data_IF_425892596100
#
_entry.id   IF_425892596100
#
_cell.length_a   1.000
_cell.length_b   1.000
_cell.length_c   1.000
_cell.angle_alpha   90.00
_cell.angle_beta   90.00
_cell.angle_gamma   90.00
#
_symmetry.space_group_name_H-M   'P 1'
#
loop_
_entity.id
_entity.type
_entity.pdbx_description
1 polymer ?
#
# COMPACT_ATOMS: atom_id res chain seq x y z
N UNK A 1 26.60 -11.05 -9.82
CA UNK A 1 25.79 -10.72 -9.21
C UNK A 1 24.95 -9.38 -9.01
N UNK A 2 23.51 -9.59 -9.36
CA UNK A 2 22.84 -8.43 -9.43
C UNK A 2 21.93 -9.07 -7.77
N UNK A 3 21.90 -9.30 -6.92
CA UNK A 3 21.04 -9.63 -5.55
C UNK A 3 20.22 -10.93 -5.87
N UNK A 4 18.77 -11.12 -5.31
CA UNK A 4 17.58 -11.45 -5.16
C UNK A 4 16.64 -11.00 -5.26
N UNK A 5 15.33 -11.45 -6.25
CA UNK A 5 14.21 -10.47 -6.00
C UNK A 5 12.86 -11.30 -5.22
N UNK A 6 12.30 -11.07 -4.36
CA UNK A 6 11.13 -11.96 -3.69
C UNK A 6 10.09 -10.94 -4.36
N UNK A 7 8.82 -11.56 -4.97
CA UNK A 7 7.46 -10.81 -4.07
C UNK A 7 6.49 -11.82 -3.11
N UNK A 8 7.48 -11.52 -2.03
CA UNK A 8 6.24 -12.29 -0.78
C UNK A 8 4.71 -12.42 -1.36
N UNK A 9 4.25 -13.44 -0.79
CA UNK A 9 2.53 -13.59 -1.35
C UNK A 9 2.22 -14.24 0.19
N UNK A 10 1.31 -14.32 0.96
CA UNK A 10 0.49 -15.24 1.79
C UNK A 10 0.34 -16.40 1.60
N UNK A 11 0.13 -17.21 1.87
CA UNK A 11 -0.77 -18.89 1.75
C UNK A 11 -2.13 -18.83 1.57
N UNK A 12 -2.57 -17.99 3.21
CA UNK A 12 -4.18 -17.73 2.96
C UNK A 12 -4.05 -16.71 4.41
N UNK A 13 -5.44 -16.17 4.03
CA UNK A 13 -5.75 -14.57 5.01
C UNK A 13 -5.80 -15.46 6.65
N UNK A 14 -6.24 -16.63 6.51
CA UNK A 14 -6.46 -17.26 8.11
C UNK A 14 -5.06 -17.61 8.18
N UNK A 15 -3.84 -17.87 7.73
CA UNK A 15 -2.42 -18.21 7.98
C UNK A 15 -1.56 -16.95 8.76
N UNK A 16 -0.40 -17.19 10.03
CA UNK A 16 0.11 -16.34 10.29
C UNK A 16 0.67 -15.21 9.19
N UNK A 17 1.60 -15.89 8.19
CA UNK A 17 2.09 -15.00 7.46
C UNK A 17 3.11 -14.94 7.97
N UNK A 18 3.83 -14.58 8.69
CA UNK A 18 5.33 -14.20 10.08
C UNK A 18 6.26 -13.87 8.55
N UNK A 19 6.88 -14.78 7.59
CA UNK A 19 7.61 -14.26 6.80
C UNK A 19 7.56 -13.29 5.76
N UNK A 20 5.88 -13.49 5.41
CA UNK A 20 5.81 -11.82 5.06
C UNK A 20 5.42 -11.09 5.27
N UNK A 21 5.77 -11.01 7.25
CA UNK A 21 6.11 -9.59 7.82
C UNK A 21 7.45 -9.31 8.12
N UNK A 22 7.86 -10.14 7.49
CA UNK A 22 9.50 -10.20 7.63
C UNK A 22 10.28 -10.42 8.64
N UNK A 23 9.15 -11.35 9.77
CA UNK A 23 9.82 -11.61 10.69
C UNK A 23 11.07 -13.02 10.79
N UNK A 24 11.46 -12.72 11.77
CA UNK A 24 12.62 -14.09 11.57
C UNK A 24 12.08 -14.88 12.73
N UNK A 25 11.96 -16.09 12.05
CA UNK A 25 11.62 -17.15 13.06
C UNK A 25 12.68 -18.26 13.08
N UNK A 26 13.23 -18.84 12.33
CA UNK A 26 14.64 -19.52 12.78
C UNK A 26 15.29 -19.62 11.36
N UNK A 27 16.73 -20.13 11.75
CA UNK A 27 17.90 -20.62 10.05
C UNK A 27 17.36 -21.34 9.70
N UNK A 28 16.07 -21.99 9.01
CA UNK A 28 15.56 -23.53 8.71
C UNK A 28 14.62 -21.94 7.41
N UNK A 29 15.34 -22.55 6.39
CA UNK A 29 14.35 -21.99 4.66
C UNK A 29 12.80 -21.91 4.46
N UNK A 30 12.86 -23.39 5.13
CA UNK A 30 12.06 -24.03 4.86
C UNK A 30 10.74 -23.51 6.03
N UNK A 31 10.99 -22.28 6.77
CA UNK A 31 10.25 -21.77 7.59
C UNK A 31 9.65 -20.39 7.20
N UNK A 32 10.56 -20.53 5.74
CA UNK A 32 10.31 -18.80 5.09
C UNK A 32 9.14 -19.14 3.43
N UNK A 33 8.35 -20.07 3.52
CA UNK A 33 8.20 -20.62 2.52
C UNK A 33 7.18 -19.57 1.35
N UNK A 34 6.51 -18.70 1.57
CA UNK A 34 6.02 -17.92 1.36
C UNK A 34 7.11 -16.51 0.57
N UNK A 35 8.62 -16.63 1.07
CA UNK A 35 9.49 -15.63 0.68
C UNK A 35 10.15 -16.38 -0.74
N UNK A 36 10.61 -17.61 -0.46
CA UNK A 36 11.39 -18.37 -1.21
C UNK A 36 10.43 -18.75 -1.94
N UNK A 37 9.32 -19.47 -1.95
CA UNK A 37 8.19 -19.86 -2.86
C UNK A 37 8.07 -19.05 -3.77
N UNK A 38 8.19 -17.49 -3.50
CA UNK A 38 8.09 -16.07 -4.43
C UNK A 38 9.17 -15.43 -5.07
N UNK A 39 10.58 -16.66 -4.85
CA UNK A 39 11.15 -15.93 -5.64
C UNK A 39 11.34 -15.87 -7.20
N UNK A 40 11.76 -14.98 -8.00
CA UNK A 40 12.17 -14.09 -9.46
C UNK A 40 13.08 -14.94 -9.77
N UNK A 41 13.81 -15.56 -9.35
CA UNK A 41 15.37 -16.29 -9.71
C UNK A 41 15.59 -17.50 -9.08
N UNK A 42 16.25 -18.03 -9.64
CA UNK A 42 16.81 -19.13 -8.95
C UNK A 42 17.50 -18.49 -7.57
N UNK A 43 17.11 -19.42 -6.31
CA UNK A 43 17.74 -19.09 -4.94
C UNK A 43 18.34 -20.20 -4.64
N UNK A 44 19.97 -19.69 -4.40
CA UNK A 44 21.40 -20.98 -3.47
C UNK A 44 21.06 -21.03 -2.00
N UNK A 45 21.61 -21.77 -1.67
CA UNK A 45 22.08 -22.21 -0.18
C UNK A 45 22.15 -20.90 0.78
N UNK A 46 23.50 -20.30 -0.18
CA UNK A 46 24.20 -19.16 0.57
C UNK A 46 23.10 -17.60 0.35
N UNK A 47 22.32 -17.99 -0.41
CA UNK A 47 21.70 -16.69 -0.52
C UNK A 47 20.35 -16.83 0.89
N UNK A 48 19.73 -18.00 0.83
CA UNK A 48 18.55 -18.36 1.63
C UNK A 48 19.49 -17.54 3.12
N UNK A 49 20.76 -18.42 3.36
CA UNK A 49 21.05 -18.14 4.82
C UNK A 49 21.51 -16.59 4.60
N UNK A 50 21.59 -15.88 3.67
CA UNK A 50 22.14 -14.16 3.63
C UNK A 50 20.80 -13.93 4.18
N UNK A 51 19.66 -13.92 3.50
CA UNK A 51 18.34 -13.37 3.67
C UNK A 51 18.02 -13.61 5.34
N UNK A 52 17.87 -14.88 5.70
CA UNK A 52 17.58 -15.36 6.89
C UNK A 52 18.42 -14.56 8.08
N UNK A 53 19.96 -14.42 7.96
CA UNK A 53 20.53 -13.49 8.70
C UNK A 53 20.10 -12.00 8.30
N UNK A 54 20.07 -11.63 7.08
CA UNK A 54 19.24 -10.32 7.57
C UNK A 54 17.82 -9.80 8.40
N UNK A 55 17.00 -11.36 8.31
CA UNK A 55 16.09 -11.18 9.29
C UNK A 55 16.06 -11.09 10.54
N UNK A 56 17.40 -12.19 10.87
CA UNK A 56 17.15 -12.56 12.61
C UNK A 56 18.59 -10.75 13.13
N UNK A 57 19.23 -10.11 11.74
CA UNK A 57 19.50 -8.72 12.82
C UNK A 57 18.47 -7.58 12.40
N UNK A 58 17.56 -7.60 11.79
CA UNK A 58 16.81 -7.35 11.65
C UNK A 58 15.49 -7.11 12.78
N UNK A 59 15.27 -8.49 13.31
CA UNK A 59 14.79 -8.60 14.34
C UNK A 59 15.14 -8.49 15.93
N UNK A 60 16.24 -8.10 16.21
CA UNK A 60 16.93 -7.29 17.12
C UNK A 60 16.95 -5.73 17.19
N UNK A 61 16.41 -5.17 16.12
CA UNK A 61 16.68 -4.09 16.18
C UNK A 61 18.03 -3.14 16.51
N UNK A 62 18.90 -3.33 16.54
CA UNK A 62 20.39 -3.10 17.02
C UNK A 62 20.99 -3.28 15.25
N UNK A 63 21.79 -2.04 14.80
CA UNK A 63 22.97 -2.46 13.84
C UNK A 63 22.26 -2.56 12.45
N UNK A 64 21.17 -2.09 12.78
CA UNK A 64 19.91 -2.12 11.43
C UNK A 64 20.78 -2.05 9.92
N UNK A 65 21.21 -1.06 10.12
CA UNK A 65 22.63 -1.08 8.43
C UNK A 65 23.17 -2.00 7.87
N UNK A 66 23.68 -2.95 9.10
CA UNK A 66 23.77 -4.18 8.91
C UNK A 66 23.11 -5.26 7.72
N UNK A 67 22.17 -5.13 7.30
CA UNK A 67 20.92 -5.83 7.14
C UNK A 67 19.78 -5.22 6.66
N UNK A 68 19.68 -3.79 6.07
CA UNK A 68 18.54 -2.80 5.72
C UNK A 68 19.26 -1.92 5.37
N UNK A 69 18.74 -1.77 3.86
CA UNK A 69 18.60 0.15 3.36
C UNK A 69 17.93 0.70 4.01
N UNK A 70 18.32 1.35 4.86
CA UNK A 70 17.67 2.25 5.94
C UNK A 70 17.02 3.56 5.29
N UNK A 71 18.09 4.02 4.03
CA UNK A 71 17.46 5.11 3.57
C UNK A 71 15.94 5.22 2.69
N UNK A 72 16.00 3.85 1.85
CA UNK A 72 14.97 3.47 0.94
C UNK A 72 13.81 3.39 1.62
N UNK A 73 14.29 2.11 2.55
CA UNK A 73 12.73 1.79 3.34
C UNK A 73 11.88 2.88 4.14
N UNK A 74 13.09 3.77 5.09
CA UNK A 74 12.20 5.08 5.02
C UNK A 74 11.16 6.10 4.47
N UNK A 75 12.43 5.89 2.43
CA UNK A 75 11.37 6.72 2.12
C UNK A 75 10.15 5.98 1.37
N UNK A 76 9.92 4.64 1.40
CA UNK A 76 9.15 3.44 1.13
C UNK A 76 7.92 3.73 2.40
N UNK A 77 8.12 3.92 3.39
CA UNK A 77 7.45 4.40 4.28
C UNK A 77 6.54 5.63 4.10
N UNK A 78 7.24 6.56 3.91
CA UNK A 78 7.21 8.18 3.58
C UNK A 78 5.70 7.90 2.52
N UNK A 79 6.19 7.83 1.69
CA UNK A 79 4.98 7.60 0.36
C UNK A 79 3.95 6.20 0.63
N UNK A 80 4.36 5.19 1.18
CA UNK A 80 3.33 4.28 1.62
C UNK A 80 2.16 4.53 2.83
N UNK A 81 2.53 5.52 3.32
CA UNK A 81 1.73 6.43 4.22
C UNK A 81 0.82 7.12 4.27
N UNK A 82 1.47 8.22 3.01
CA UNK A 82 1.00 9.40 2.94
C UNK A 82 -0.18 8.84 2.05
N UNK A 83 0.14 7.88 0.65
CA UNK A 83 -0.99 7.63 -0.16
C UNK A 83 -2.07 6.40 0.81
N UNK A 84 -1.97 6.38 2.33
CA UNK A 84 -2.92 5.53 2.67
C UNK A 84 -2.91 3.79 2.03
N UNK A 85 -1.81 3.34 1.79
CA UNK A 85 -2.10 2.18 0.84
C UNK A 85 -2.16 1.34 2.06
N UNK A 86 -3.43 0.47 2.32
CA UNK A 86 -3.51 -0.55 3.49
C UNK A 86 -3.22 -1.86 2.52
N UNK A 87 -3.48 -1.94 1.19
CA UNK A 87 -3.24 -2.92 0.46
C UNK A 87 -1.98 -3.22 0.14
N UNK A 88 -1.11 -3.44 1.28
CA UNK A 88 0.17 -3.20 1.57
C UNK A 88 1.15 -4.02 2.64
N UNK A 89 2.30 -3.98 3.00
CA UNK A 89 3.39 -4.44 3.95
C UNK A 89 2.70 -3.88 5.17
N UNK A 90 2.16 -2.74 5.13
CA UNK A 90 1.94 -1.86 6.89
C UNK A 90 -0.08 -2.47 6.68
N UNK A 91 -0.22 -2.93 5.46
CA UNK A 91 -2.03 -3.26 5.86
C UNK A 91 -1.94 -5.19 6.62
N UNK A 92 -3.46 -5.53 6.50
CA UNK A 92 -3.66 -6.12 7.21
C UNK A 92 -3.06 -7.44 6.31
N UNK A 93 -2.85 -7.74 5.16
CA UNK A 93 -2.95 -8.84 4.42
C UNK A 93 -0.96 -8.59 4.42
N UNK A 94 -0.40 -7.44 4.01
CA UNK A 94 1.08 -7.93 4.30
C UNK A 94 2.01 -7.93 3.48
N UNK A 95 1.23 -7.61 2.26
CA UNK A 95 1.74 -7.67 0.60
C UNK A 95 2.23 -6.90 -0.55
N UNK A 96 2.45 -6.67 -1.45
CA UNK A 96 2.33 -5.63 -2.73
C UNK A 96 3.84 -4.77 -2.45
N UNK A 97 4.66 -5.43 -1.92
CA UNK A 97 5.92 -5.16 -2.18
C UNK A 97 6.78 -6.11 -2.99
N UNK A 98 7.68 -5.93 -3.19
CA UNK A 98 9.23 -6.74 -3.81
C UNK A 98 10.28 -6.38 -2.81
N UNK A 99 10.89 -7.36 -2.23
CA UNK A 99 11.76 -7.60 -1.18
C UNK A 99 13.00 -8.12 -2.19
N UNK A 100 13.98 -7.06 -2.12
CA UNK A 100 15.27 -7.11 -2.99
C UNK A 100 16.22 -7.59 -1.56
N UNK A 101 16.87 -8.53 -1.75
CA UNK A 101 18.46 -8.68 -0.85
C UNK A 101 19.70 -8.55 -1.65
N UNK A 102 20.60 -7.65 -1.55
CA UNK A 102 22.03 -7.19 -2.29
C UNK A 102 22.76 -8.00 -0.77
N UNK A 103 24.19 -8.62 -1.33
CA UNK A 103 25.45 -8.46 0.02
C UNK A 103 24.87 -9.01 1.17
N UNK A 104 23.13 -9.46 1.79
CA UNK A 104 22.85 -9.27 3.39
C UNK A 104 21.78 -8.13 3.26
N UNK A 105 21.89 -7.26 2.49
CA UNK A 105 21.11 -5.87 2.64
C UNK A 105 19.74 -5.91 2.16
N UNK A 106 18.72 -6.09 2.62
CA UNK A 106 17.12 -5.90 2.75
C UNK A 106 16.86 -4.56 1.98
N UNK A 107 16.54 -4.36 0.56
CA UNK A 107 15.72 -3.56 0.37
C UNK A 107 14.10 -3.80 0.17
N UNK A 108 13.54 -2.54 0.28
CA UNK A 108 11.78 -2.93 -0.21
C UNK A 108 11.72 -2.04 -1.61
N UNK A 109 10.76 -2.24 -2.52
CA UNK A 109 10.01 -1.83 -3.71
C UNK A 109 8.76 -1.73 -3.21
N UNK A 110 7.97 -1.03 -3.99
CA UNK A 110 6.70 -0.70 -4.00
C UNK A 110 5.88 -1.52 -4.90
N UNK A 111 4.79 -1.93 -4.83
CA UNK A 111 4.41 -2.91 -5.97
C UNK A 111 2.39 -2.78 -6.15
N UNK A 112 2.20 -2.51 -7.07
CA UNK A 112 0.53 -2.24 -6.89
C UNK A 112 -0.09 -1.41 -6.11
N UNK A 113 -0.25 -0.12 -6.37
CA UNK A 113 -0.94 0.85 -5.34
C UNK A 113 -2.20 1.14 -6.17
N UNK A 114 -3.16 0.37 -6.78
CA UNK A 114 -4.23 0.93 -7.52
C UNK A 114 -5.48 0.63 -6.19
N UNK A 115 -5.02 0.06 -4.91
CA UNK A 115 -6.42 0.37 -3.70
C UNK A 115 -5.26 1.19 -2.89
N UNK A 116 -4.65 2.26 -3.30
CA UNK A 116 -4.23 3.21 -2.51
C UNK A 116 -5.37 4.09 -2.17
N UNK A 117 -5.01 5.24 -1.34
CA UNK A 117 -5.85 6.47 -1.21
C UNK A 117 -6.82 6.03 -0.28
N UNK A 118 -6.25 5.03 0.33
CA UNK A 118 -7.65 4.47 1.45
C UNK A 118 -9.33 3.76 0.97
N UNK A 119 -8.36 3.04 -0.37
CA UNK A 119 -9.61 2.56 -1.19
C UNK A 119 -9.71 1.18 -1.01
N UNK A 120 -8.57 0.53 -0.16
CA UNK A 120 -8.50 -0.60 0.14
C UNK A 120 -9.77 -1.61 0.94
N UNK A 121 -10.26 -1.99 1.22
CA UNK A 121 -11.80 -2.66 1.47
C UNK A 121 -11.86 -4.19 1.75
N UNK A 122 -10.34 -4.83 0.76
CA UNK A 122 -10.81 -6.81 0.66
C UNK A 122 -10.80 -7.25 2.39
N UNK A 123 -11.51 -8.03 2.45
CA UNK A 123 -11.21 -8.85 3.79
C UNK A 123 -11.59 -8.06 5.03
N UNK A 124 -11.79 -6.86 4.97
CA UNK A 124 -12.22 -6.04 6.11
C UNK A 124 -13.87 -5.93 6.36
N UNK A 125 -14.15 -6.37 7.71
CA UNK A 125 -15.57 -6.77 8.06
C UNK A 125 -16.22 -5.27 8.61
N UNK A 126 -15.21 -4.17 8.64
CA UNK A 126 -15.90 -2.89 8.84
C UNK A 126 -14.54 -1.67 8.45
N UNK A 127 -14.61 -1.74 7.08
CA UNK A 127 -13.84 -0.88 6.30
C UNK A 127 -13.76 0.50 6.32
N UNK A 128 -13.11 1.54 7.40
CA UNK A 128 -13.14 3.07 7.62
C UNK A 128 -13.78 3.34 6.17
N UNK A 129 -14.80 4.03 5.91
CA UNK A 129 -15.35 5.23 4.69
C UNK A 129 -15.16 6.28 4.69
N UNK A 130 -15.11 7.25 6.16
CA UNK A 130 -15.03 8.33 6.26
C UNK A 130 -14.24 9.14 5.75
N UNK A 131 -13.91 10.09 5.16
CA UNK A 131 -12.70 10.96 4.44
C UNK A 131 -12.28 11.30 5.61
N UNK A 132 -12.85 12.45 6.42
CA UNK A 132 -12.51 12.74 7.35
C UNK A 132 -11.55 12.14 8.49
N UNK A 133 -11.57 10.45 8.48
CA UNK A 133 -10.63 9.22 9.33
C UNK A 133 -9.66 9.66 8.02
N UNK A 134 -9.62 9.01 7.04
CA UNK A 134 -8.93 8.40 6.08
C UNK A 134 -7.61 9.53 5.73
N UNK A 135 -8.17 11.18 5.19
CA UNK A 135 -7.49 12.12 4.67
C UNK A 135 -6.78 12.37 5.94
N UNK A 136 -7.19 12.58 7.27
CA UNK A 136 -6.46 12.71 8.21
C UNK A 136 -5.46 11.59 9.07
N UNK A 137 -5.66 10.56 8.20
CA UNK A 137 -4.68 9.14 9.23
C UNK A 137 -3.43 9.77 9.83
N UNK A 138 -3.44 9.37 10.94
CA UNK A 138 -2.13 9.66 11.69
C UNK A 138 -0.51 9.07 10.70
N UNK A 139 0.46 9.87 10.90
CA UNK A 139 1.82 9.84 10.06
C UNK A 139 2.95 9.25 10.75
N UNK A 140 2.35 9.09 12.37
CA UNK A 140 3.40 8.19 13.54
C UNK A 140 3.06 6.45 14.07
N UNK A 141 1.43 6.46 13.44
CA UNK A 141 1.07 4.96 13.88
C UNK A 141 -0.26 5.14 13.07
N UNK A 142 0.45 4.67 11.56
CA UNK A 142 -0.55 4.37 10.49
C UNK A 142 -0.98 3.19 10.26
N UNK A 143 -0.49 2.51 11.17
CA UNK A 143 -1.50 1.32 11.94
C UNK A 143 -1.85 0.75 12.70
N UNK A 144 -2.74 -0.42 13.60
CA UNK A 144 -2.81 -0.01 14.28
C UNK A 144 -1.81 -0.94 15.37
N UNK A 145 -1.37 -0.59 16.48
CA UNK A 145 -0.05 -1.14 17.13
C UNK A 145 -0.20 -2.42 17.22
N UNK A 146 -0.48 -3.76 17.18
CA UNK A 146 -0.55 -4.89 17.12
C UNK A 146 -0.03 -5.35 15.79
N UNK A 147 -0.01 -4.50 14.50
CA UNK A 147 0.24 -5.06 13.19
C UNK A 147 1.48 -4.26 13.12
N UNK A 148 2.01 -3.14 13.75
CA UNK A 148 3.39 -2.38 13.83
C UNK A 148 3.99 -3.11 14.79
N UNK A 149 3.69 -3.40 15.45
CA UNK A 149 4.89 -4.37 16.37
C UNK A 149 5.25 -5.81 15.67
N UNK A 150 4.31 -6.39 15.23
CA UNK A 150 4.53 -7.62 13.95
C UNK A 150 5.11 -7.28 12.68
N UNK A 151 5.47 -6.10 12.29
CA UNK A 151 6.04 -5.34 11.35
C UNK A 151 7.52 -4.62 11.51
N UNK A 152 8.29 -6.03 11.86
CA UNK A 152 9.79 -5.35 12.07
C UNK A 152 10.69 -4.57 11.78
N UNK A 153 10.56 -4.36 9.90
CA UNK A 153 10.60 -3.49 9.43
C UNK A 153 10.25 -2.07 9.55
N UNK A 154 9.10 -1.65 9.85
CA UNK A 154 9.26 -0.69 10.57
C UNK A 154 9.21 -0.46 11.60
N UNK A 155 8.48 -1.45 12.93
CA UNK A 155 8.92 -1.40 14.22
C UNK A 155 10.12 -0.98 14.68
N UNK A 156 10.80 -1.52 14.27
CA UNK A 156 12.67 -1.68 14.47
C UNK A 156 13.41 -0.01 14.29
N UNK A 157 13.11 0.39 12.68
CA UNK A 157 13.30 1.27 12.27
C UNK A 157 12.39 2.55 12.88
N UNK A 158 11.51 2.68 13.08
CA UNK A 158 11.17 3.70 14.20
C UNK A 158 11.17 4.17 15.51
N UNK A 159 11.88 2.70 16.23
CA UNK A 159 11.97 3.34 17.28
C UNK A 159 13.42 3.43 17.82
N UNK A 160 14.04 3.61 16.29
CA UNK A 160 15.15 4.45 16.05
C UNK A 160 14.90 5.79 16.38
N UNK A 161 15.36 6.99 17.27
CA UNK A 161 15.36 8.37 17.05
C UNK A 161 15.56 9.05 15.72
N UNK A 162 17.17 8.36 15.97
CA UNK A 162 17.96 9.59 14.02
C UNK A 162 16.84 8.37 12.93
N UNK A 163 16.16 7.65 12.84
CA UNK A 163 15.92 7.21 11.74
C UNK A 163 14.54 7.66 11.84
N UNK A 164 13.83 8.02 12.69
CA UNK A 164 12.35 8.46 13.03
C UNK A 164 12.13 9.64 12.93
N UNK A 165 13.67 10.81 13.48
CA UNK A 165 13.77 12.17 12.73
C UNK A 165 14.19 12.10 11.35
N UNK A 166 14.58 11.24 10.37
CA UNK A 166 15.07 11.28 9.16
C UNK A 166 13.55 10.71 8.51
N UNK A 167 12.66 9.99 9.03
CA UNK A 167 11.36 9.84 8.23
C UNK A 167 10.30 10.65 8.45
N UNK A 168 10.89 11.72 9.24
CA UNK A 168 9.49 13.41 9.22
C UNK A 168 10.53 14.01 8.50
N UNK A 169 11.83 14.28 8.11
CA UNK A 169 12.26 15.02 7.08
C UNK A 169 12.32 13.93 5.51
N UNK A 170 11.75 13.42 5.41
CA UNK A 170 10.98 12.72 4.03
C UNK A 170 9.79 13.29 3.69
N UNK A 171 8.91 13.15 5.11
CA UNK A 171 7.45 13.77 4.82
C UNK A 171 7.59 14.87 4.55
N UNK A 172 8.69 15.80 5.07
CA UNK A 172 8.41 17.77 5.08
C UNK A 172 9.20 17.44 3.39
N UNK A 173 10.19 16.62 2.98
CA UNK A 173 10.81 16.91 1.64
C UNK A 173 9.52 16.38 0.89
N UNK A 174 9.06 15.23 1.19
CA UNK A 174 7.71 14.86 -0.27
C UNK A 174 6.42 16.14 -0.01
N UNK A 175 6.57 16.72 0.94
CA UNK A 175 4.75 17.67 1.08
C UNK A 175 5.72 18.85 0.50
N UNK A 176 6.83 18.99 0.41
CA UNK A 176 7.45 20.65 0.25
C UNK A 176 7.91 20.64 -1.03
N UNK A 177 8.47 19.29 -1.63
CA UNK A 177 8.82 19.57 -3.18
C UNK A 177 7.97 18.98 -3.83
N UNK A 178 7.06 17.89 -3.68
CA UNK A 178 6.12 17.76 -4.77
C UNK A 178 4.66 17.90 -4.63
N UNK A 179 4.25 18.46 -3.46
CA UNK A 179 2.76 18.50 -3.18
C UNK A 179 2.70 20.19 -3.49
N UNK A 180 3.24 21.26 -2.24
CA UNK A 180 3.56 22.48 -2.04
C UNK A 180 3.96 22.92 -3.18
N UNK A 181 4.72 22.41 -4.17
CA UNK A 181 5.17 23.12 -5.29
C UNK A 181 4.03 22.85 -6.66
N UNK A 182 3.27 22.61 -6.18
CA UNK A 182 2.21 22.46 -7.40
C UNK A 182 2.72 21.05 -8.51
N UNK A 183 3.84 20.46 -8.38
CA UNK A 183 4.32 19.28 -8.93
C UNK A 183 3.15 18.29 -9.18
N UNK A 184 2.43 17.14 -7.90
CA UNK A 184 1.74 16.49 -8.08
C UNK A 184 0.46 17.24 -9.30
N UNK A 185 -0.37 18.01 -9.25
CA UNK A 185 -1.22 18.44 -9.74
C UNK A 185 -0.59 17.96 -11.46
N UNK A 186 0.37 18.89 -11.42
CA UNK A 186 1.18 19.08 -12.95
C UNK A 186 0.86 17.81 -13.49
N UNK A 187 1.41 16.58 -12.52
CA UNK A 187 1.86 15.38 -13.07
C UNK A 187 0.40 14.74 -13.53
N UNK A 188 -0.64 15.16 -12.23
CA UNK A 188 -1.82 14.29 -12.74
C UNK A 188 -2.46 14.44 -13.56
N UNK A 189 -2.32 16.10 -14.04
CA UNK A 189 -3.20 16.76 -15.08
C UNK A 189 -2.41 16.54 -16.45
N UNK A 190 -1.43 16.29 -16.21
CA UNK A 190 -0.52 15.71 -17.83
C UNK A 190 -1.26 14.08 -18.18
N UNK A 191 -1.03 13.69 -17.09
CA UNK A 191 -1.33 12.07 -17.33
C UNK A 191 -2.77 11.80 -17.87
N UNK A 192 -3.39 12.80 -17.07
CA UNK A 192 -4.84 12.39 -17.45
C UNK A 192 -4.93 12.81 -19.01
N UNK A 193 -4.58 14.33 -19.52
CA UNK A 193 -4.09 14.30 -20.95
C UNK A 193 -3.93 13.61 -21.88
N UNK A 194 -3.28 13.10 -21.53
CA UNK A 194 -2.53 12.06 -22.40
C UNK A 194 -3.30 10.66 -22.31
N UNK A 195 -4.23 9.98 -21.65
CA UNK A 195 -4.50 9.08 -21.62
C UNK A 195 -6.14 9.34 -21.68
N UNK A 196 -6.73 10.13 -22.00
CA UNK A 196 -8.08 10.73 -21.86
C UNK A 196 -9.03 10.35 -23.44
N UNK A 197 -7.98 10.62 -24.35
CA UNK A 197 -8.75 10.54 -25.85
C UNK A 197 -8.77 8.90 -25.75
N UNK A 198 -8.10 7.93 -24.77
CA UNK A 198 -8.22 6.43 -25.28
C UNK A 198 -8.90 5.68 -23.98
N UNK A 199 -9.29 6.60 -23.00
CA UNK A 199 -10.46 5.87 -21.97
C UNK A 199 -11.64 6.50 -22.73
N UNK A 200 -11.87 7.51 -23.84
CA UNK A 200 -13.16 7.64 -24.20
C UNK A 200 -13.22 6.66 -25.75
N UNK A 201 -12.34 6.23 -26.23
CA UNK A 201 -12.86 5.61 -27.67
C UNK A 201 -12.59 3.89 -26.98
N UNK A 202 -12.40 3.73 -25.64
CA UNK A 202 -11.49 1.99 -25.40
C UNK A 202 -13.42 1.60 -25.01
N UNK A 203 -13.72 0.52 -25.64
CA UNK A 203 -14.61 0.09 -25.68
C UNK A 203 -14.69 -0.91 -24.46
N UNK A 204 -14.03 -1.28 -24.12
CA UNK A 204 -13.76 -2.09 -22.87
C UNK A 204 -13.67 -1.53 -21.86
N UNK A 205 -13.69 0.09 -21.60
CA UNK A 205 -13.17 0.63 -20.63
C UNK A 205 -14.06 0.26 -18.88
N UNK A 206 -13.01 0.53 -18.26
CA UNK A 206 -14.00 -0.17 -16.60
C UNK A 206 -14.70 1.22 -16.43
N UNK A 207 -14.45 1.86 -16.55
CA UNK A 207 -15.53 3.23 -16.28
C UNK A 207 -16.01 3.60 -17.53
N UNK A 208 -16.55 5.03 -17.06
CA UNK A 208 -17.19 5.79 -18.23
C UNK A 208 -16.10 7.18 -18.23
N UNK A 209 -16.16 7.48 -19.54
CA UNK A 209 -15.52 8.82 -19.54
C UNK A 209 -15.68 9.93 -18.43
N UNK A 210 -16.53 10.28 -18.31
CA UNK A 210 -16.89 11.09 -16.97
C UNK A 210 -16.61 10.58 -15.65
N UNK A 211 -17.17 9.43 -15.23
CA UNK A 211 -16.19 8.79 -14.02
C UNK A 211 -14.49 8.98 -14.17
N UNK A 212 -13.95 9.20 -15.05
CA UNK A 212 -12.55 9.12 -15.20
C UNK A 212 -12.15 10.60 -15.09
N UNK A 213 -13.37 11.77 -15.84
CA UNK A 213 -12.70 12.87 -15.21
C UNK A 213 -13.00 13.42 -13.99
N UNK A 214 -14.03 12.56 -13.57
CA UNK A 214 -14.37 13.13 -11.64
C UNK A 214 -13.29 12.30 -11.10
N UNK A 215 -13.45 11.11 -11.42
CA UNK A 215 -11.97 10.59 -10.42
C UNK A 215 -10.61 11.15 -10.53
N UNK A 216 -10.18 11.94 -11.63
CA UNK A 216 -9.16 12.75 -11.20
C UNK A 216 -9.45 14.31 -11.01
N UNK A 217 -10.57 14.32 -11.09
CA UNK A 217 -10.64 15.84 -9.50
C UNK A 217 -10.56 15.28 -8.33
N UNK A 218 -11.28 14.25 -8.00
CA UNK A 218 -11.35 13.22 -6.77
C UNK A 218 -10.09 13.22 -6.27
N UNK A 219 -9.24 12.97 -6.49
CA UNK A 219 -7.69 12.50 -6.37
C UNK A 219 -7.11 13.51 -6.59
N UNK A 220 -7.07 14.84 -7.13
CA UNK A 220 -5.88 16.34 -6.90
C UNK A 220 -6.58 16.41 -5.41
N UNK A 221 -8.17 16.31 -4.96
CA UNK A 221 -8.33 16.89 -3.65
C UNK A 221 -8.53 16.06 -2.55
N UNK A 222 -8.03 14.94 -2.95
CA UNK A 222 -7.37 13.94 -1.76
C UNK A 222 -6.10 14.31 -1.52
N UNK A 223 -5.41 14.34 -2.69
CA UNK A 223 -3.89 14.98 -2.70
C UNK A 223 -3.60 15.89 -1.90
N UNK A 224 -4.18 16.93 -2.47
CA UNK A 224 -4.67 18.64 -1.80
C UNK A 224 -5.13 18.42 -0.41
N UNK A 225 -5.93 17.52 0.53
CA UNK A 225 -5.93 17.38 1.18
C UNK A 225 -5.20 16.92 2.39
N UNK A 226 -4.63 15.53 1.80
CA UNK A 226 -3.65 14.52 2.73
C UNK A 226 -2.33 15.53 3.31
N UNK A 227 -2.11 16.03 2.12
CA UNK A 227 -0.67 16.76 2.18
C UNK A 227 -0.75 17.83 2.86
N UNK A 228 -1.83 18.82 3.04
CA UNK A 228 -2.09 19.47 4.04
C UNK A 228 -2.05 18.74 5.33
N UNK A 229 -3.31 17.77 6.15
CA UNK A 229 -3.28 16.94 6.77
C UNK A 229 -1.98 16.30 7.69
N UNK A 230 -0.74 15.85 6.20
CA UNK A 230 0.36 15.85 6.87
C UNK A 230 1.17 16.84 7.00
N UNK A 231 1.23 18.16 6.76
CA UNK A 231 1.87 19.41 7.00
C UNK A 231 1.63 19.79 8.43
N UNK A 232 0.27 19.71 8.64
CA UNK A 232 -0.12 19.99 9.82
C UNK A 232 0.13 19.12 11.45
N UNK A 233 0.60 17.93 10.57
CA UNK A 233 0.47 16.41 11.58
C UNK A 233 2.34 17.45 11.84
N UNK A 234 2.91 17.29 11.03
CA UNK A 234 4.29 17.68 11.16
C UNK A 234 4.72 18.94 12.03
N UNK A 235 3.65 20.05 12.11
CA UNK A 235 3.70 20.75 12.68
C UNK A 235 2.89 20.85 14.04
N UNK A 236 2.76 19.76 14.65
CA UNK A 236 2.13 19.62 15.71
C UNK A 236 0.83 20.39 15.43
N UNK A 237 0.10 20.56 14.63
CA UNK A 237 -1.44 21.70 14.50
C UNK A 237 -2.40 20.45 14.78
N UNK A 238 -2.09 19.22 14.12
CA UNK A 238 -2.72 17.98 13.88
C UNK A 238 -2.37 16.81 14.71
N UNK A 239 -3.23 16.42 15.35
CA UNK A 239 -3.05 14.80 15.74
C UNK A 239 -1.87 13.94 14.49
N UNK A 240 -1.00 13.25 15.39
CA UNK A 240 -0.25 12.31 14.16
C UNK A 240 0.03 11.27 14.90
N UNK A 241 -0.74 10.35 15.32
CA UNK A 241 -0.97 9.53 16.45
C UNK A 241 -2.41 9.37 16.34
N UNK A 242 -2.58 7.35 16.19
CA UNK A 242 -3.75 7.26 16.40
C UNK A 242 -4.61 7.59 17.83
N UNK A 243 -3.49 7.39 19.17
CA UNK A 243 -3.98 8.25 20.53
C UNK A 243 -4.50 9.65 20.41
N UNK A 244 -3.48 9.91 19.95
CA UNK A 244 -3.73 11.84 19.92
C UNK A 244 -4.92 11.77 19.21
N UNK A 245 -5.89 11.65 17.86
CA UNK A 245 -6.55 11.24 17.46
C UNK A 245 -7.70 10.93 17.97
N UNK A 246 -7.61 10.16 19.32
CA UNK A 246 -8.80 9.56 19.97
C UNK A 246 -9.41 10.71 20.91
N UNK A 247 -8.13 11.33 21.36
CA UNK A 247 -7.95 12.60 22.65
C UNK A 247 -8.71 14.12 21.89
N UNK A 248 -8.73 13.98 20.07
CA UNK A 248 -8.60 15.15 19.07
C UNK A 248 -9.72 14.72 18.08
N UNK A 249 -11.01 13.89 18.14
CA UNK A 249 -11.64 13.29 17.11
C UNK A 249 -12.18 14.19 15.92
N UNK A 250 -12.17 15.40 16.21
CA UNK A 250 -12.63 16.42 14.98
C UNK A 250 -11.45 17.24 14.70
N UNK A 251 -9.73 16.96 14.88
CA UNK A 251 -8.85 17.49 15.14
C UNK A 251 -8.24 17.18 13.17
N UNK A 252 -8.26 18.14 12.56
CA UNK A 252 -7.66 17.51 11.28
C UNK A 252 -7.81 18.63 10.10
N UNK A 253 -7.72 17.96 8.97
CA UNK A 253 -8.87 18.73 7.40
C UNK A 253 -10.19 18.20 7.51
N UNK A 254 -10.75 19.41 7.31
CA UNK A 254 -12.54 19.09 6.75
C UNK A 254 -12.14 18.26 5.12
N UNK A 255 -13.05 17.09 5.25
CA UNK A 255 -12.56 16.01 4.51
C UNK A 255 -14.41 15.83 3.85
N UNK A 256 -15.02 16.21 4.29
CA UNK A 256 -16.66 15.75 4.48
C UNK A 256 -17.21 15.90 3.27
N UNK A 257 -16.52 16.73 2.37
CA UNK A 257 -17.10 17.10 0.93
C UNK A 257 -16.71 15.80 -0.29
N UNK A 258 -15.32 14.96 0.10
CA UNK A 258 -14.88 14.39 -0.42
C UNK A 258 -15.76 12.58 -0.48
N UNK A 259 -15.76 12.20 -2.22
CA UNK A 259 -16.45 11.08 -2.02
C UNK A 259 -15.26 10.41 -2.57
N UNK A 260 -14.76 9.38 -1.61
CA UNK A 260 -13.70 8.33 -1.74
C UNK A 260 -13.96 7.63 -2.89
N UNK A 261 -15.53 7.01 -2.99
CA UNK A 261 -15.68 6.04 -4.29
C UNK A 261 -15.74 6.24 -5.33
N UNK A 262 -15.72 7.80 -5.79
CA UNK A 262 -15.29 8.04 -6.86
C UNK A 262 -13.88 7.85 -7.54
N UNK A 263 -13.14 7.10 -6.92
CA UNK A 263 -11.29 6.75 -7.20
C UNK A 263 -12.02 5.50 -7.56
N UNK A 264 -13.11 4.68 -8.13
CA UNK A 264 -13.38 3.31 -7.53
C UNK A 264 -13.96 2.61 -6.79
N UNK A 265 -14.67 1.77 -6.72
CA UNK A 265 -15.22 0.66 -6.30
C UNK A 265 -15.32 -0.69 -6.78
N UNK A 266 -15.81 -1.89 -6.06
CA UNK A 266 -15.88 -3.18 -6.37
C UNK A 266 -17.29 -2.88 -7.29
N UNK A 267 -18.07 -2.19 -7.26
CA UNK A 267 -19.52 -2.00 -8.15
C UNK A 267 -19.30 -1.60 -9.49
N UNK A 268 -18.28 -0.84 -9.40
CA UNK A 268 -18.05 -0.46 -10.74
C UNK A 268 -17.11 -1.52 -11.91
N UNK A 269 -16.50 -2.45 -11.26
CA UNK A 269 -15.91 -3.61 -11.39
C UNK A 269 -17.22 -4.69 -12.12
N UNK A 270 -18.05 -4.75 -11.11
CA UNK A 270 -18.85 -5.69 -11.75
C UNK A 270 -20.01 -5.04 -13.21
N UNK A 271 -19.96 -3.64 -13.12
CA UNK A 271 -21.04 -2.63 -14.01
C UNK A 271 -19.79 -2.84 -15.12
N UNK A 272 -18.59 -2.91 -15.21
CA UNK A 272 -17.96 -3.19 -16.62
C UNK A 272 -17.66 -4.46 -16.91
N UNK A 273 -17.89 -5.81 -15.92
CA UNK A 273 -17.68 -6.68 -16.47
C UNK A 273 -19.17 -6.72 -17.67
N UNK A 274 -20.69 -5.94 -16.55
CA UNK A 274 -22.03 -6.50 -17.92
C UNK A 274 -21.57 -5.72 -19.00
N UNK A 275 -20.78 -4.19 -19.33
CA UNK A 275 -20.71 -3.60 -20.26
C UNK A 275 -19.60 -4.30 -21.49
N UNK A 276 -18.66 -5.25 -20.75
CA UNK A 276 -17.45 -5.96 -21.67
C UNK A 276 -18.41 -6.81 -22.47
N UNK A 277 -19.57 -7.86 -21.66
CA UNK A 277 -19.83 -9.14 -22.22
C UNK A 277 -20.84 -8.34 -23.04
N UNK A 278 -21.52 -7.26 -22.69
CA UNK A 278 -22.52 -6.54 -24.23
C UNK A 278 -21.64 -6.40 -25.60
N UNK A 279 -20.40 -6.23 -25.28
CA UNK A 279 -19.54 -5.80 -26.58
C UNK A 279 -18.72 -7.01 -26.99
N UNK A 280 -18.42 -8.01 -26.25
CA UNK A 280 -17.97 -9.07 -26.86
C UNK A 280 -19.29 -10.32 -27.54
N UNK A 281 -20.54 -10.02 -27.52
CA UNK A 281 -21.37 -10.43 -28.08
C UNK A 281 -22.06 -9.71 -28.94
N UNK A 282 -21.61 -8.52 -29.53
CA UNK A 282 -21.56 -7.80 -30.40
C UNK A 282 -20.44 -7.77 -31.62
N UNK A 283 -19.39 -7.96 -31.25
CA UNK A 283 -18.54 -8.49 -32.06
C UNK A 283 -17.39 -9.38 -31.22
N UNK A 284 -17.81 -10.52 -32.45
CA UNK A 284 -16.65 -11.51 -32.55
C UNK A 284 -15.07 -11.47 -32.47
N UNK A 285 -14.52 -11.31 -31.49
CA UNK A 285 -13.66 -11.88 -31.19
C UNK A 285 -12.44 -11.65 -29.88
N UNK A 286 -12.42 -12.57 -28.92
CA UNK A 286 -11.64 -12.93 -28.15
C UNK A 286 -10.55 -11.94 -27.54
N UNK A 287 -10.74 -11.75 -26.22
CA UNK A 287 -9.69 -11.78 -25.17
C UNK A 287 -9.88 -11.86 -23.84
N UNK A 288 -10.04 -12.82 -23.41
CA UNK A 288 -10.67 -13.32 -22.06
C UNK A 288 -8.85 -13.84 -21.67
N UNK A 289 -8.51 -12.59 -20.02
CA UNK A 289 -7.51 -12.82 -19.28
C UNK A 289 -7.78 -11.40 -18.61
N UNK A 290 -8.16 -11.08 -17.70
CA UNK A 290 -7.86 -10.67 -16.53
C UNK A 290 -8.76 -10.53 -15.44
N UNK A 291 -8.84 -11.70 -14.56
CA UNK A 291 -9.60 -12.14 -13.33
C UNK A 291 -8.38 -13.41 -13.00
N UNK A 292 -7.88 -12.90 -11.86
CA UNK A 292 -6.90 -14.36 -11.13
C UNK A 292 -7.77 -15.26 -10.79
N UNK A 293 -7.79 -16.32 -11.18
CA UNK A 293 -8.72 -17.68 -11.01
C UNK A 293 -8.36 -17.94 -9.23
N UNK A 294 -9.11 -17.57 -8.66
CA UNK A 294 -8.80 -17.42 -7.54
C UNK A 294 -9.85 -17.22 -5.97
N UNK A 295 -10.95 -16.90 -6.36
CA UNK A 295 -12.17 -15.99 -5.62
C UNK A 295 -13.60 -16.50 -5.81
N UNK A 296 -13.99 -17.61 -6.09
CA UNK A 296 -14.86 -18.48 -6.04
C UNK A 296 -15.16 -19.50 -5.00
N UNK A 297 -14.08 -19.57 -4.08
CA UNK A 297 -15.13 -20.65 -3.01
C UNK A 297 -15.04 -19.95 -1.28
N UNK A 298 -16.06 -19.74 -0.49
CA UNK A 298 -15.67 -19.57 0.82
C UNK A 298 -16.40 -18.30 1.38
N UNK A 299 -17.53 -18.57 1.26
CA UNK A 299 -18.47 -17.48 2.18
C UNK A 299 -19.27 -18.90 2.60
N UNK A 300 -19.43 -19.20 4.03
CA UNK A 300 -20.50 -19.93 4.71
C UNK A 300 -21.98 -19.35 4.40
N UNK A 301 -22.75 -19.83 4.25
CA UNK A 301 -24.55 -19.18 4.21
C UNK A 301 -24.75 -19.12 5.85
N UNK A 302 -25.15 -17.72 5.87
CA UNK A 302 -25.71 -17.64 7.05
C UNK A 302 -26.89 -18.48 7.23
N UNK A 303 -27.59 -19.39 7.68
CA UNK A 303 -28.90 -20.52 7.65
C UNK A 303 -29.75 -19.49 8.58
N UNK A 304 -31.05 -18.81 8.04
CA UNK A 304 -31.96 -18.00 9.05
C UNK A 304 -32.74 -19.13 9.49
N UNK A 305 -32.58 -18.85 11.26
CA UNK A 305 -33.46 -18.58 11.94
C UNK A 305 -33.31 -17.92 13.00
#
# INVERSE_FOLDING_TARGET
NHGQLYKPDYTSLRAENADVALRYVDDDPASYPNIFGNAKFDVDKAQQERLIEALRVLSTGQNLETAVNVDEVLRYFTVQVLVMNWDSYLGHTGHNYFLYEEDGILSILPWDYNLAFGTYALGMTDPIRDPNILINWPINTPARGETMRNRPLYHNLMKNSAYFARYHDYFDQLVTEYFESGRYETVIRQTQALIAPYVEADPTAFCTYGDHLLAVDTLLEVCRLRARSVRGQLDGTYPATLAQQLEHPHSGVDASHVELRNLGDFQDLEEAGARQTQESDSGSAAISHAVPAGLTSGLPGVSKS
#
